data_IF_151279978244
#
_entry.id   IF_151279978244
#
_cell.length_a   1.000
_cell.length_b   1.000
_cell.length_c   1.000
_cell.angle_alpha   90.00
_cell.angle_beta   90.00
_cell.angle_gamma   90.00
#
_symmetry.space_group_name_H-M   'P 1'
#
loop_
_entity.id
_entity.type
_entity.pdbx_description
1 polymer ?
#
# COMPACT_ATOMS: atom_id res chain seq x y z
N UNK A 1 -11.39 -36.44 -17.91
CA UNK A 1 -10.31 -38.11 -17.59
C UNK A 1 -9.04 -37.06 -18.33
N UNK A 2 -8.38 -36.43 -17.24
CA UNK A 2 -7.01 -36.23 -17.97
C UNK A 2 -6.11 -36.87 -17.35
N UNK A 3 -5.34 -37.89 -18.15
CA UNK A 3 -4.28 -38.46 -17.26
C UNK A 3 -2.84 -37.61 -17.18
N UNK A 4 -2.81 -38.00 -16.04
CA UNK A 4 -1.50 -37.12 -15.41
C UNK A 4 -0.58 -37.81 -16.17
N UNK A 5 -0.36 -36.82 -17.23
CA UNK A 5 1.12 -36.10 -18.09
C UNK A 5 2.28 -36.08 -17.25
N UNK A 6 2.54 -36.07 -15.65
CA UNK A 6 3.46 -35.73 -14.94
C UNK A 6 4.19 -36.83 -14.19
N UNK A 7 4.25 -37.89 -14.37
CA UNK A 7 4.60 -39.34 -13.98
C UNK A 7 6.04 -39.68 -14.78
N UNK A 8 5.81 -39.67 -16.17
CA UNK A 8 6.52 -40.62 -17.01
C UNK A 8 7.66 -39.56 -17.41
N UNK A 9 8.99 -40.45 -16.69
CA UNK A 9 10.10 -39.06 -17.43
C UNK A 9 10.82 -39.32 -18.69
N UNK A 10 10.49 -38.43 -19.35
CA UNK A 10 11.01 -38.16 -21.01
C UNK A 10 12.29 -38.45 -21.19
N UNK A 11 13.38 -38.25 -20.54
CA UNK A 11 14.20 -38.47 -20.59
C UNK A 11 14.90 -39.72 -20.48
N UNK A 12 14.19 -40.89 -19.77
CA UNK A 12 14.26 -42.41 -19.34
C UNK A 12 14.80 -43.28 -20.92
N UNK A 13 15.70 -43.81 -20.77
CA UNK A 13 16.37 -44.87 -22.02
C UNK A 13 16.95 -44.24 -22.89
N UNK A 14 17.17 -42.19 -22.83
CA UNK A 14 17.65 -41.52 -24.14
C UNK A 14 19.49 -42.40 -24.19
N UNK A 15 19.72 -42.63 -25.43
CA UNK A 15 21.19 -43.42 -25.69
C UNK A 15 22.25 -42.49 -25.39
N UNK A 16 22.34 -41.42 -24.85
CA UNK A 16 23.37 -40.09 -25.17
C UNK A 16 23.47 -40.07 -23.25
N UNK A 17 22.73 -40.21 -22.25
CA UNK A 17 22.43 -39.92 -20.61
C UNK A 17 22.20 -41.01 -20.32
N UNK A 18 22.95 -41.20 -19.18
CA UNK A 18 23.62 -42.14 -18.01
C UNK A 18 22.01 -42.20 -17.26
N UNK A 19 21.33 -43.20 -16.66
CA UNK A 19 20.22 -43.46 -16.21
C UNK A 19 20.00 -42.00 -14.83
N UNK A 20 20.99 -41.95 -14.19
CA UNK A 20 21.09 -41.06 -13.03
C UNK A 20 21.13 -39.65 -13.69
N UNK A 21 21.64 -39.51 -14.91
CA UNK A 21 21.44 -37.98 -15.33
C UNK A 21 20.52 -37.48 -16.06
N UNK A 22 19.45 -38.75 -16.62
CA UNK A 22 17.81 -38.58 -17.05
C UNK A 22 16.84 -38.63 -15.94
N UNK A 23 17.21 -38.87 -14.73
CA UNK A 23 16.51 -38.78 -13.24
C UNK A 23 16.96 -37.18 -12.85
N UNK A 24 18.29 -36.85 -12.73
CA UNK A 24 18.26 -35.73 -12.20
C UNK A 24 17.65 -34.34 -13.49
N UNK A 25 18.04 -34.74 -14.63
CA UNK A 25 16.61 -33.21 -15.75
C UNK A 25 15.85 -33.32 -15.34
N UNK A 26 15.24 -34.59 -14.89
CA UNK A 26 13.60 -34.48 -15.45
C UNK A 26 13.33 -34.10 -13.59
N UNK A 27 14.42 -34.42 -11.95
CA UNK A 27 13.95 -33.46 -11.22
C UNK A 27 14.14 -31.91 -11.15
N UNK A 28 15.28 -30.97 -12.17
CA UNK A 28 15.72 -29.96 -12.61
C UNK A 28 14.19 -29.74 -13.53
N UNK A 29 13.91 -30.14 -14.31
CA UNK A 29 12.71 -29.68 -14.89
C UNK A 29 11.50 -29.42 -14.06
N UNK A 30 11.03 -30.52 -13.28
CA UNK A 30 9.97 -30.47 -12.74
C UNK A 30 9.82 -28.82 -11.45
N UNK A 31 11.17 -28.80 -10.90
CA UNK A 31 11.35 -27.74 -10.02
C UNK A 31 11.76 -26.73 -10.85
N UNK A 32 11.64 -26.28 -12.25
CA UNK A 32 11.89 -25.18 -13.16
C UNK A 32 10.51 -24.96 -12.96
N UNK A 33 9.33 -25.81 -13.29
CA UNK A 33 8.04 -25.68 -13.41
C UNK A 33 7.67 -25.28 -12.22
N UNK A 34 8.13 -25.74 -10.90
CA UNK A 34 7.48 -25.27 -9.10
C UNK A 34 8.09 -23.70 -9.28
N UNK A 35 9.11 -23.77 -9.84
CA UNK A 35 9.74 -22.11 -9.54
C UNK A 35 8.70 -21.38 -10.39
N UNK A 36 8.41 -21.42 -11.50
CA UNK A 36 7.28 -20.53 -12.22
C UNK A 36 5.92 -20.47 -12.15
N UNK A 37 5.51 -21.62 -11.34
CA UNK A 37 4.12 -21.28 -10.87
C UNK A 37 4.49 -20.62 -9.18
N UNK A 38 5.46 -20.78 -8.81
CA UNK A 38 5.54 -19.94 -7.32
C UNK A 38 6.05 -18.59 -8.28
N UNK A 39 6.89 -18.33 -9.20
CA UNK A 39 6.54 -16.47 -9.41
C UNK A 39 5.50 -16.49 -9.94
N UNK A 40 4.72 -16.80 -10.83
CA UNK A 40 3.51 -16.74 -11.29
C UNK A 40 2.27 -16.46 -10.25
N UNK A 41 2.43 -17.40 -9.08
CA UNK A 41 1.36 -16.91 -7.85
C UNK A 41 2.01 -15.65 -7.25
N UNK A 42 3.27 -15.39 -6.87
CA UNK A 42 3.89 -14.31 -6.02
C UNK A 42 3.58 -13.06 -6.96
N UNK A 43 3.75 -12.96 -8.33
CA UNK A 43 3.21 -11.91 -9.03
C UNK A 43 1.33 -11.56 -9.02
N UNK A 44 0.26 -12.75 -8.82
CA UNK A 44 -1.09 -12.85 -8.44
C UNK A 44 -1.22 -11.99 -7.00
N UNK A 45 -0.46 -12.32 -6.46
CA UNK A 45 -0.20 -12.08 -4.93
C UNK A 45 -0.11 -10.38 -4.99
N UNK A 46 0.92 -10.31 -5.77
CA UNK A 46 1.30 -8.53 -5.78
C UNK A 46 0.22 -7.54 -6.23
N UNK A 47 -0.29 -7.80 -7.08
CA UNK A 47 -1.09 -7.28 -7.83
C UNK A 47 -2.50 -7.53 -7.36
N UNK A 48 -2.99 -8.65 -6.53
CA UNK A 48 -4.69 -8.24 -5.88
C UNK A 48 -4.65 -7.38 -4.71
N UNK A 49 -3.49 -7.41 -3.18
CA UNK A 49 -3.42 -6.11 -2.57
C UNK A 49 -3.75 -4.88 -2.63
N UNK A 50 -2.87 -4.42 -3.91
CA UNK A 50 -3.13 -2.45 -4.40
C UNK A 50 -4.54 -2.18 -4.02
N UNK A 51 -5.22 -3.23 -4.99
CA UNK A 51 -6.27 -2.10 -5.84
C UNK A 51 -7.71 -2.19 -4.39
N UNK A 52 -8.15 -2.65 -3.09
CA UNK A 52 -8.39 -2.42 -1.93
C UNK A 52 -8.43 -2.22 -1.08
N UNK A 53 -6.80 -1.54 -0.72
CA UNK A 53 -6.07 -0.89 0.44
C UNK A 53 -6.22 0.61 0.03
N UNK A 54 -5.61 1.25 -1.09
CA UNK A 54 -5.82 2.24 -1.49
C UNK A 54 -6.78 3.01 -1.70
N UNK A 55 -7.99 2.39 -1.92
CA UNK A 55 -9.56 3.06 -1.76
C UNK A 55 -9.82 3.47 -0.21
N UNK A 56 -9.85 2.04 0.46
CA UNK A 56 -9.84 2.06 1.76
C UNK A 56 -9.22 3.47 2.47
N UNK A 57 -8.20 3.62 2.46
CA UNK A 57 -7.09 4.61 2.56
C UNK A 57 -7.44 6.22 2.22
N UNK A 58 -8.10 6.19 1.36
CA UNK A 58 -8.46 7.16 0.51
C UNK A 58 -9.85 7.89 1.07
N UNK A 59 -10.76 6.66 1.71
CA UNK A 59 -11.61 6.96 2.30
C UNK A 59 -11.68 7.45 3.43
N UNK A 60 -10.96 6.89 4.18
CA UNK A 60 -10.25 7.44 5.88
C UNK A 60 -9.39 8.92 5.42
N UNK A 61 -8.73 8.63 4.62
CA UNK A 61 -8.40 10.49 4.56
C UNK A 61 -9.45 11.15 3.84
N UNK A 62 -10.41 11.08 3.97
CA UNK A 62 -11.51 11.85 3.37
C UNK A 62 -12.61 12.29 4.58
N UNK A 63 -12.81 11.59 5.19
CA UNK A 63 -13.25 11.11 6.79
C UNK A 63 -12.94 12.24 7.80
N UNK A 64 -11.39 11.94 7.56
CA UNK A 64 -10.65 12.76 8.48
C UNK A 64 -10.34 13.87 8.46
N UNK A 65 -10.28 14.27 6.88
CA UNK A 65 -10.15 15.79 6.35
C UNK A 65 -11.35 16.58 6.69
N UNK A 66 -12.72 15.84 6.32
CA UNK A 66 -13.68 16.08 6.82
C UNK A 66 -13.81 17.17 8.16
N UNK A 67 -13.58 15.94 8.92
CA UNK A 67 -14.31 15.64 10.75
C UNK A 67 -12.48 17.18 11.51
N UNK A 68 -11.44 17.01 10.19
CA UNK A 68 -10.78 18.00 10.74
C UNK A 68 -11.22 19.49 10.43
N UNK A 69 -11.90 20.06 9.12
CA UNK A 69 -12.37 20.94 9.01
C UNK A 69 -13.23 21.38 9.76
N UNK A 70 -14.65 20.40 10.22
CA UNK A 70 -15.32 20.95 11.01
C UNK A 70 -14.95 21.43 12.03
N UNK A 71 -14.07 20.82 12.70
CA UNK A 71 -13.21 20.96 13.84
C UNK A 71 -12.82 22.44 13.82
N UNK A 72 -12.28 22.65 13.17
CA UNK A 72 -11.37 24.17 12.37
C UNK A 72 -12.61 25.20 12.37
N UNK A 73 -13.46 24.87 11.36
CA UNK A 73 -14.48 25.85 11.63
C UNK A 73 -15.25 26.00 12.99
N UNK A 74 -15.57 24.87 13.78
CA UNK A 74 -16.36 25.16 15.12
C UNK A 74 -15.36 25.74 15.72
N UNK A 75 -13.94 25.21 15.92
CA UNK A 75 -13.62 26.32 17.02
C UNK A 75 -13.02 27.82 16.60
N UNK A 76 -12.77 27.98 15.16
CA UNK A 76 -12.82 29.16 14.70
C UNK A 76 -14.37 30.27 14.92
N UNK A 77 -15.30 29.34 14.59
CA UNK A 77 -16.44 29.99 14.91
C UNK A 77 -16.88 30.83 17.27
N UNK A 78 -16.16 30.07 17.53
CA UNK A 78 -16.29 29.78 19.42
C UNK A 78 -15.28 30.88 19.65
N UNK A 79 -13.84 31.22 19.04
CA UNK A 79 -13.01 32.27 18.67
C UNK A 79 -13.31 33.58 18.75
N UNK A 80 -14.20 34.00 17.22
CA UNK A 80 -14.36 34.65 16.75
C UNK A 80 -15.60 34.97 17.72
N UNK A 81 -16.51 34.56 18.16
CA UNK A 81 -17.27 35.14 19.11
C UNK A 81 -16.82 35.68 20.51
N UNK A 82 -15.60 35.69 20.85
CA UNK A 82 -14.89 36.08 21.88
C UNK A 82 -15.26 37.57 21.71
N UNK A 83 -15.20 38.47 22.41
CA UNK A 83 -15.26 39.92 22.86
C UNK A 83 -14.22 39.89 22.30
N UNK A 84 -13.32 41.26 21.77
CA UNK A 84 -12.55 41.61 21.85
C UNK A 84 -12.01 41.70 23.22
N UNK A 85 -10.82 41.19 23.39
CA UNK A 85 -10.45 40.91 24.81
C UNK A 85 -9.70 42.86 25.02
N UNK A 86 -10.84 42.91 26.19
CA UNK A 86 -10.34 44.37 26.66
C UNK A 86 -9.02 44.58 27.15
N UNK A 87 -8.19 44.41 26.21
CA UNK A 87 -6.71 44.80 26.83
C UNK A 87 -7.19 46.17 26.20
N UNK A 88 -7.41 47.19 27.51
CA UNK A 88 -7.19 48.75 27.59
C UNK A 88 -6.27 48.74 27.18
N UNK A 89 -5.52 49.20 26.07
CA UNK A 89 -4.33 49.96 25.41
C UNK A 89 -4.87 51.76 26.13
N UNK A 90 -4.51 51.89 27.09
CA UNK A 90 -4.26 53.23 27.84
C UNK A 90 -3.49 53.98 26.99
N UNK A 91 -4.14 54.93 25.86
CA UNK A 91 -3.88 55.77 25.48
C UNK A 91 -3.82 57.16 25.42
N UNK A 92 -3.43 56.57 27.26
CA UNK A 92 -3.38 58.14 28.03
C UNK A 92 -1.66 58.92 27.79
N UNK A 93 -1.07 58.49 27.49
CA UNK A 93 0.32 59.29 27.19
C UNK A 93 0.64 59.50 25.95
N UNK A 94 -0.19 59.17 25.08
CA UNK A 94 0.35 60.55 23.69
C UNK A 94 0.46 61.41 23.68
N UNK A 95 1.02 62.16 24.67
CA UNK A 95 1.92 63.43 24.33
C UNK A 95 3.22 63.80 23.79
N UNK A 96 2.87 63.25 22.10
CA UNK A 96 3.51 63.86 20.96
C UNK A 96 2.92 65.10 20.48
N UNK A 97 3.72 65.80 21.47
CA UNK A 97 3.92 67.40 21.05
C UNK A 97 4.31 67.68 19.69
N UNK A 98 3.33 68.24 18.92
CA UNK A 98 3.66 69.12 17.78
C UNK A 98 4.07 70.02 17.63
N UNK A 99 6.11 70.62 17.99
CA UNK A 99 6.23 71.29 17.71
C UNK A 99 6.79 71.71 16.29
#
# INVERSE_FOLDING_TARGET
>A
MSCDSHMMNPYDGHPALSPLESEVLWEYAKLAQHLNLLTQKTRSLNQLPDNDILPHLRLLEKKMGLVLTLFKASVWGVINEQPPSQGSYNDSNDTTIRH
#
